data_IF_717212445615
#
_entry.id   IF_717212445615
#
_cell.length_a   1.000
_cell.length_b   1.000
_cell.length_c   1.000
_cell.angle_alpha   90.00
_cell.angle_beta   90.00
_cell.angle_gamma   90.00
#
_symmetry.space_group_name_H-M   'P 1'
#
loop_
_entity.id
_entity.type
_entity.pdbx_description
1 polymer ?
#
# COMPACT_ATOMS: atom_id res chain seq x y z
N UNK A 1 20.61 -26.38 13.44
CA UNK A 1 19.29 -25.35 13.50
C UNK A 1 18.92 -24.06 12.78
N UNK A 2 19.00 -24.14 11.87
CA UNK A 2 18.41 -23.81 10.90
C UNK A 2 17.64 -22.26 11.22
N UNK A 3 17.76 -20.85 11.45
CA UNK A 3 17.02 -20.21 11.31
C UNK A 3 17.22 -19.25 10.55
N UNK A 4 16.87 -18.85 8.99
CA UNK A 4 16.68 -17.69 8.20
C UNK A 4 16.70 -16.49 8.94
N UNK A 5 17.75 -15.99 8.86
CA UNK A 5 17.88 -14.74 9.22
C UNK A 5 16.59 -14.50 7.67
N UNK A 6 15.43 -14.32 8.39
CA UNK A 6 14.88 -13.16 7.70
C UNK A 6 15.42 -11.96 6.95
N UNK A 7 15.72 -11.11 5.86
CA UNK A 7 16.39 -10.07 5.47
C UNK A 7 15.11 -9.15 5.99
N UNK A 8 14.34 -8.29 6.88
CA UNK A 8 13.65 -7.17 7.07
C UNK A 8 15.12 -6.25 6.52
N UNK A 9 14.15 -5.84 4.97
CA UNK A 9 15.01 -4.95 4.53
C UNK A 9 13.99 -3.45 5.07
N UNK A 10 15.04 -2.88 6.18
CA UNK A 10 13.92 -1.39 6.34
C UNK A 10 13.77 -0.51 5.43
N UNK A 11 12.21 -0.63 5.59
CA UNK A 11 11.65 0.03 4.34
C UNK A 11 12.53 1.46 4.10
N UNK A 12 13.47 1.71 2.72
CA UNK A 12 14.01 2.88 2.83
C UNK A 12 12.85 3.73 2.36
N UNK A 13 12.91 5.30 3.21
CA UNK A 13 12.33 5.94 3.05
C UNK A 13 11.30 6.33 2.02
N UNK A 14 9.64 5.81 1.91
CA UNK A 14 8.67 5.44 1.01
C UNK A 14 8.50 7.37 0.60
N UNK A 15 9.60 7.55 -0.26
CA UNK A 15 9.69 9.33 -1.06
C UNK A 15 8.48 9.34 -1.72
N UNK A 16 8.25 10.72 -1.94
CA UNK A 16 6.78 10.92 -2.38
C UNK A 16 6.65 9.90 -3.43
N UNK A 17 5.01 9.00 -3.37
CA UNK A 17 4.96 8.24 -4.75
C UNK A 17 4.49 9.23 -5.93
N UNK A 18 5.62 9.22 -6.78
CA UNK A 18 5.51 9.72 -8.09
C UNK A 18 4.81 9.25 -8.67
N UNK A 19 3.30 10.15 -8.94
CA UNK A 19 2.10 8.99 -9.87
C UNK A 19 2.66 9.78 -11.25
N UNK A 20 3.53 8.46 -12.51
CA UNK A 20 3.16 9.44 -13.86
C UNK A 20 2.15 8.66 -14.34
N UNK A 21 0.58 9.44 -14.67
CA UNK A 21 -0.28 9.57 -15.79
C UNK A 21 0.09 8.68 -16.83
N UNK A 22 -0.58 7.65 -16.61
CA UNK A 22 -0.20 6.07 -17.61
C UNK A 22 -1.50 6.79 -18.69
N UNK A 23 -0.90 6.85 -20.14
CA UNK A 23 -1.76 7.08 -21.08
C UNK A 23 -2.31 5.39 -21.27
N UNK A 24 -3.71 5.71 -20.97
CA UNK A 24 -4.22 4.35 -20.91
C UNK A 24 -5.71 4.43 -20.25
N UNK A 25 -5.41 4.31 -18.69
CA UNK A 25 -6.97 4.77 -17.69
C UNK A 25 -6.46 5.04 -16.37
N UNK A 26 -7.52 5.75 -15.89
CA UNK A 26 -7.66 6.41 -15.12
C UNK A 26 -7.73 5.58 -14.03
N UNK A 27 -7.11 5.42 -12.76
CA UNK A 27 -7.58 4.60 -11.58
C UNK A 27 -7.93 5.26 -10.89
N UNK A 28 -8.77 4.87 -9.77
CA UNK A 28 -9.27 5.61 -8.46
C UNK A 28 -8.13 5.01 -7.68
N UNK A 29 -7.63 5.63 -6.62
CA UNK A 29 -7.30 5.31 -5.31
C UNK A 29 -7.98 5.26 -4.09
N UNK A 30 -8.55 4.31 -3.36
CA UNK A 30 -8.65 5.00 -1.95
C UNK A 30 -7.98 4.41 -1.35
N UNK A 31 -7.58 5.05 -0.29
CA UNK A 31 -6.97 4.93 0.90
C UNK A 31 -6.95 4.79 2.52
N UNK A 32 -7.39 3.89 3.26
CA UNK A 32 -7.51 3.60 4.47
C UNK A 32 -6.64 3.68 4.87
N UNK A 33 -6.47 3.60 6.46
CA UNK A 33 -5.24 3.88 7.50
C UNK A 33 -6.29 3.72 8.69
N UNK A 34 -5.71 2.35 9.47
CA UNK A 34 -6.50 2.31 11.01
C UNK A 34 -5.39 2.32 12.01
N UNK A 35 -5.66 2.37 13.14
CA UNK A 35 -4.84 2.90 13.96
C UNK A 35 -5.33 2.03 15.57
N UNK A 36 -4.22 1.72 16.29
CA UNK A 36 -4.77 1.05 17.58
C UNK A 36 -4.40 2.04 18.86
N UNK A 37 -4.86 2.73 19.36
CA UNK A 37 -5.01 3.60 20.63
C UNK A 37 -3.50 4.03 21.30
N UNK A 38 -3.10 2.14 21.47
CA UNK A 38 -1.77 2.17 22.10
C UNK A 38 -1.07 2.10 21.29
N UNK A 39 -0.66 1.68 19.74
CA UNK A 39 0.40 1.24 19.11
C UNK A 39 0.69 2.19 17.81
N UNK A 40 0.07 3.36 17.51
CA UNK A 40 -0.13 4.11 16.51
C UNK A 40 -0.99 3.39 15.25
N UNK A 41 -0.46 3.83 13.70
CA UNK A 41 -0.88 3.19 12.81
C UNK A 41 -0.58 1.67 12.96
N UNK A 42 -2.00 0.75 12.41
CA UNK A 42 -1.47 -0.20 12.58
C UNK A 42 -2.02 -1.24 11.53
N UNK A 43 -2.52 -0.09 10.30
CA UNK A 43 -2.19 -1.33 9.14
C UNK A 43 -2.70 0.28 8.15
N UNK A 44 -2.24 0.47 6.82
CA UNK A 44 -2.24 0.97 5.76
C UNK A 44 -2.94 0.30 4.84
N UNK A 45 -4.17 0.47 3.67
CA UNK A 45 -4.51 0.03 2.78
C UNK A 45 -4.77 1.04 1.74
N UNK A 46 -4.29 0.40 0.30
CA UNK A 46 -4.66 1.39 -0.78
C UNK A 46 -5.32 0.27 -1.71
N UNK A 47 -6.59 0.44 -2.70
CA UNK A 47 -7.47 0.07 -3.19
C UNK A 47 -7.85 0.61 -4.24
N UNK A 48 -7.59 0.11 -5.74
CA UNK A 48 -7.31 0.67 -6.90
C UNK A 48 -8.32 0.40 -7.42
N UNK A 49 -9.84 0.93 -8.21
CA UNK A 49 -10.52 0.82 -8.81
C UNK A 49 -10.31 1.19 -10.74
N UNK A 50 -10.86 0.78 -11.39
CA UNK A 50 -11.09 1.20 -12.78
C UNK A 50 -12.04 1.99 -13.02
N UNK A 51 -12.17 2.93 -14.07
CA UNK A 51 -13.20 3.76 -14.06
C UNK A 51 -14.91 3.09 -14.02
N UNK A 52 -14.98 1.74 -14.50
CA UNK A 52 -16.06 1.56 -14.30
C UNK A 52 -16.52 1.07 -12.91
N UNK A 53 -15.40 0.99 -11.90
CA UNK A 53 -15.42 0.68 -10.23
C UNK A 53 -15.25 -1.10 -10.02
N UNK A 54 -14.41 -1.47 -11.06
CA UNK A 54 -14.21 -2.69 -10.95
C UNK A 54 -12.69 -2.59 -10.14
N UNK A 55 -12.70 -3.71 -9.60
CA UNK A 55 -11.64 -3.98 -8.17
C UNK A 55 -10.41 -4.51 -9.63
N UNK A 56 -9.14 -4.02 -9.05
CA UNK A 56 -7.88 -3.97 -9.37
C UNK A 56 -7.08 -4.51 -8.91
N UNK A 57 -6.62 -3.57 -8.08
CA UNK A 57 -5.66 -4.11 -7.07
C UNK A 57 -5.90 -3.72 -5.79
N UNK A 58 -5.18 -4.16 -4.79
CA UNK A 58 -5.26 -3.80 -3.26
C UNK A 58 -3.95 -4.41 -2.98
N UNK A 59 -3.10 -3.31 -2.11
CA UNK A 59 -2.39 -3.44 -0.92
C UNK A 59 -3.03 -3.24 0.68
N UNK A 60 -2.23 -3.76 1.17
CA UNK A 60 -1.89 -4.01 2.84
C UNK A 60 -0.94 -3.92 3.03
N UNK A 61 -0.49 -3.08 4.19
CA UNK A 61 1.02 -2.96 5.39
C UNK A 61 -0.25 -2.92 6.52
N UNK A 62 0.48 -3.97 7.26
CA UNK A 62 0.62 -3.98 8.94
C UNK A 62 1.79 -3.16 9.65
#
# INVERSE_FOLDING_TARGET
>A
SLMDHHSVVPVEDLGPVRWEKSEGELLKCDVDVAFVVSYGVTSMSLYFRDTNGHYVAALTQW
#
